data_IF_683402965960
#
_entry.id   IF_683402965960
#
_cell.length_a   1.000
_cell.length_b   1.000
_cell.length_c   1.000
_cell.angle_alpha   90.00
_cell.angle_beta   90.00
_cell.angle_gamma   90.00
#
_symmetry.space_group_name_H-M   'P 1'
#
loop_
_entity.id
_entity.type
_entity.pdbx_description
1 polymer ?
#
# COMPACT_ATOMS: atom_id res chain seq x y z
N UNK A 1 -0.41 6.27 -13.70
CA UNK A 1 0.17 4.71 -12.93
C UNK A 1 -0.66 4.59 -11.72
N UNK A 2 -1.73 3.99 -12.07
CA UNK A 2 -2.94 4.13 -11.05
C UNK A 2 -2.66 3.31 -9.97
N UNK A 3 -1.97 3.52 -8.62
CA UNK A 3 -1.77 2.53 -7.49
C UNK A 3 -3.11 2.27 -6.82
N UNK A 4 -2.95 0.73 -6.72
CA UNK A 4 -3.60 -0.31 -6.08
C UNK A 4 -4.64 0.16 -4.46
N UNK A 5 -3.58 1.01 -4.13
CA UNK A 5 -4.17 1.58 -3.03
C UNK A 5 -4.86 2.59 -3.00
N UNK A 6 -4.95 3.43 -4.04
CA UNK A 6 -5.33 4.48 -4.17
C UNK A 6 -7.07 4.43 -4.60
N UNK A 7 -6.73 3.27 -5.90
CA UNK A 7 -8.27 2.41 -6.11
C UNK A 7 -8.73 1.87 -5.51
N UNK A 8 -8.18 1.58 -4.23
CA UNK A 8 -9.33 0.65 -3.02
C UNK A 8 -9.16 1.74 -2.34
N UNK A 9 -8.86 2.98 -2.04
CA UNK A 9 -9.64 3.71 -1.02
C UNK A 9 -11.08 4.41 -1.39
N UNK A 10 -10.57 4.48 -3.08
CA UNK A 10 -11.96 5.16 -3.88
C UNK A 10 -13.51 4.33 -3.34
N UNK A 11 -12.89 2.82 -2.97
CA UNK A 11 -14.22 2.23 -2.85
C UNK A 11 -14.02 1.83 -1.47
N UNK A 12 -15.12 2.69 -0.46
CA UNK A 12 -15.20 2.08 0.97
C UNK A 12 -15.68 0.81 1.28
N UNK A 13 -15.81 -0.31 0.54
CA UNK A 13 -16.46 -1.59 0.65
C UNK A 13 -15.54 -2.60 0.05
N UNK A 14 -14.33 -2.64 -0.52
CA UNK A 14 -13.41 -3.08 -0.77
C UNK A 14 -11.98 -3.53 0.75
N UNK A 15 -11.59 -4.37 1.00
CA UNK A 15 -10.54 -5.01 1.58
C UNK A 15 -9.57 -5.84 1.08
N UNK A 16 -8.53 -5.62 1.20
CA UNK A 16 -7.31 -6.63 1.18
C UNK A 16 -7.07 -7.22 2.00
N UNK A 17 -6.88 -8.95 1.01
CA UNK A 17 -6.53 -10.49 2.09
C UNK A 17 -5.38 -10.88 1.77
N UNK A 18 -4.38 -11.03 2.49
CA UNK A 18 -3.27 -11.80 2.63
C UNK A 18 -3.81 -13.16 2.71
N UNK A 19 -3.28 -13.87 1.74
CA UNK A 19 -3.44 -15.52 1.55
C UNK A 19 -1.98 -16.01 2.05
N UNK A 20 -1.78 -17.07 2.98
CA UNK A 20 -0.77 -18.18 2.96
C UNK A 20 -0.76 -18.99 1.41
N UNK A 21 0.32 -18.92 1.06
CA UNK A 21 0.84 -19.22 -0.41
C UNK A 21 0.20 -20.70 -0.69
N UNK A 22 0.68 -21.49 0.55
CA UNK A 22 1.27 -22.59 0.53
C UNK A 22 -0.77 -23.84 1.12
N UNK A 23 -1.38 -22.79 1.86
CA UNK A 23 -2.25 -22.90 2.61
C UNK A 23 -3.65 -22.72 1.88
N UNK A 24 -3.52 -21.48 1.04
CA UNK A 24 -4.85 -20.10 1.11
C UNK A 24 -5.32 -19.99 1.94
N UNK A 25 -5.20 -19.93 2.96
CA UNK A 25 -6.03 -19.33 4.28
C UNK A 25 -5.46 -17.77 4.52
N UNK A 26 -6.74 -17.20 5.00
CA UNK A 26 -6.12 -15.99 5.07
C UNK A 26 -5.45 -15.34 6.55
N UNK A 27 -4.20 -14.81 6.02
CA UNK A 27 -3.76 -14.61 6.99
C UNK A 27 -3.71 -12.97 7.90
N UNK A 28 -4.68 -12.03 6.72
CA UNK A 28 -4.70 -10.86 7.28
C UNK A 28 -5.92 -10.16 6.34
N UNK A 29 -6.06 -9.51 7.11
CA UNK A 29 -7.41 -8.83 6.17
C UNK A 29 -7.27 -7.28 6.43
N UNK A 30 -7.21 -6.71 5.37
CA UNK A 30 -6.77 -4.59 5.42
C UNK A 30 -8.23 -3.91 5.18
N UNK A 31 -8.76 -3.62 5.74
CA UNK A 31 -10.20 -2.92 5.85
C UNK A 31 -9.63 -1.25 5.10
N UNK A 32 -10.19 -0.31 4.75
CA UNK A 32 -10.60 0.80 4.40
C UNK A 32 -9.47 1.70 5.08
N UNK A 33 -9.98 1.78 6.79
CA UNK A 33 -8.99 2.66 7.28
C UNK A 33 -7.66 1.81 7.87
N UNK A 34 -7.28 0.97 7.73
CA UNK A 34 -6.23 0.30 7.56
C UNK A 34 -5.32 0.81 6.39
N UNK A 35 -5.81 0.82 5.48
CA UNK A 35 -5.10 1.39 4.22
C UNK A 35 -4.90 2.79 3.61
N UNK A 36 -5.95 3.45 4.34
CA UNK A 36 -5.89 4.96 4.28
C UNK A 36 -4.38 5.39 5.29
N UNK A 37 -4.50 4.34 6.81
CA UNK A 37 -3.24 5.08 7.74
C UNK A 37 -1.92 4.14 7.08
N UNK A 38 -2.01 3.22 6.22
CA UNK A 38 -0.76 2.80 5.55
C UNK A 38 -0.15 3.71 4.42
N UNK A 39 -1.36 4.22 3.63
CA UNK A 39 -0.78 5.20 2.83
C UNK A 39 -0.11 6.53 3.36
N UNK A 40 -0.59 7.22 4.32
CA UNK A 40 0.06 8.22 5.21
C UNK A 40 1.06 8.07 5.94
N UNK A 41 0.93 6.71 6.05
CA UNK A 41 2.39 6.55 7.13
C UNK A 41 3.84 6.65 6.09
N UNK A 42 2.90 5.49 5.01
CA UNK A 42 4.01 5.46 3.82
C UNK A 42 4.59 6.91 3.00
N UNK A 43 3.59 7.97 3.05
CA UNK A 43 3.62 9.12 2.49
C UNK A 43 4.73 10.09 3.62
N UNK A 44 4.71 9.97 4.49
CA UNK A 44 5.02 10.83 5.99
C UNK A 44 6.82 9.88 6.11
N UNK A 45 6.77 8.54 5.86
CA UNK A 45 8.09 8.16 6.00
C UNK A 45 9.19 8.07 4.51
N UNK A 46 8.57 8.38 3.74
CA UNK A 46 8.96 9.09 2.20
C UNK A 46 9.31 10.16 2.15
N UNK A 47 8.86 11.36 2.86
CA UNK A 47 9.22 12.66 3.46
C UNK A 47 10.34 12.81 4.28
N UNK A 48 10.28 12.06 4.86
CA UNK A 48 11.40 11.52 6.45
C UNK A 48 12.66 11.10 5.53
N UNK A 49 12.93 9.93 4.52
CA UNK A 49 13.55 9.76 4.15
C UNK A 49 14.42 10.56 2.92
N UNK A 50 13.61 11.26 2.00
CA UNK A 50 13.70 11.95 1.01
C UNK A 50 13.76 13.79 1.30
N UNK A 51 14.71 13.48 2.07
CA UNK A 51 15.91 15.23 2.13
C UNK A 51 16.43 15.83 1.31
N UNK A 52 15.55 16.25 0.30
CA UNK A 52 15.63 17.00 -0.62
C UNK A 52 16.37 16.30 -2.26
N UNK A 53 15.86 14.99 -2.60
CA UNK A 53 16.15 14.36 -3.53
C UNK A 53 14.42 13.41 -4.05
N UNK A 54 14.34 13.81 -5.10
CA UNK A 54 13.23 13.30 -5.59
C UNK A 54 12.80 11.87 -5.57
N UNK A 55 11.97 11.31 -4.80
CA UNK A 55 11.58 9.71 -5.10
C UNK A 55 10.80 9.65 -5.76
N UNK A 56 11.44 9.37 -7.10
CA UNK A 56 11.12 8.88 -8.34
C UNK A 56 11.07 7.36 -8.55
N UNK A 57 10.01 6.34 -8.34
CA UNK A 57 10.00 4.99 -8.63
C UNK A 57 10.93 4.30 -8.51
N UNK A 58 11.26 3.37 -7.76
CA UNK A 58 12.24 2.48 -7.69
C UNK A 58 11.30 1.31 -8.63
N UNK A 59 11.06 1.43 -9.86
CA UNK A 59 11.03 0.47 -10.46
C UNK A 59 11.98 0.10 -10.62
N UNK A 60 11.98 -1.42 -10.26
CA UNK A 60 13.24 -2.90 -9.73
C UNK A 60 12.66 -3.07 -11.89
N UNK A 61 13.65 -2.62 -12.59
CA UNK A 61 14.02 -3.38 -14.04
C UNK A 61 15.09 -4.48 -13.48
N UNK A 62 14.80 -5.76 -14.10
CA UNK A 62 15.65 -6.83 -14.31
C UNK A 62 15.91 -7.88 -12.72
#
# INVERSE_FOLDING_TARGET
>A
MNDLIETLLDCPNLSLRLLDSKTGRSVKTVNHDQLQKMLVDQQVNCSKDCGNMSCQNRSIDD
#
